data_IF_651818650619
#
_entry.id   IF_651818650619
#
_cell.length_a   1.000
_cell.length_b   1.000
_cell.length_c   1.000
_cell.angle_alpha   90.00
_cell.angle_beta   90.00
_cell.angle_gamma   90.00
#
_symmetry.space_group_name_H-M   'P 1'
#
loop_
_entity.id
_entity.type
_entity.pdbx_description
1 polymer ?
#
# COMPACT_ATOMS: atom_id res chain seq x y z
N UNK A 1 14.61 14.57 -10.24
CA UNK A 1 13.81 14.99 -10.20
C UNK A 1 12.81 14.19 -10.85
N UNK A 2 11.89 13.31 -11.45
CA UNK A 2 11.14 12.96 -12.41
C UNK A 2 9.15 13.05 -11.98
N UNK A 3 8.63 13.50 -13.14
CA UNK A 3 7.68 14.05 -12.95
C UNK A 3 6.66 12.88 -13.02
N UNK A 4 5.57 12.98 -11.58
CA UNK A 4 4.71 11.60 -12.03
C UNK A 4 3.33 12.04 -12.34
N UNK A 5 2.85 10.84 -13.67
CA UNK A 5 1.81 11.23 -13.79
C UNK A 5 1.24 11.14 -13.36
N UNK A 6 -0.36 11.94 -13.44
CA UNK A 6 -1.59 12.18 -12.72
C UNK A 6 -1.37 12.39 -11.12
N UNK A 7 -0.45 13.13 -11.24
CA UNK A 7 0.10 14.00 -9.82
C UNK A 7 -0.31 15.37 -9.40
N UNK A 8 -0.58 15.79 -10.80
CA UNK A 8 -0.99 17.48 -11.37
C UNK A 8 0.56 18.78 -11.04
N UNK A 9 1.66 16.93 -11.75
CA UNK A 9 2.92 18.02 -11.98
C UNK A 9 3.65 18.14 -10.92
N UNK A 10 3.46 17.33 -10.09
CA UNK A 10 4.38 16.75 -8.59
C UNK A 10 5.42 16.14 -9.33
N UNK A 11 6.71 16.68 -8.64
CA UNK A 11 8.16 15.45 -9.28
C UNK A 11 8.43 14.75 -7.65
N UNK A 12 9.25 13.48 -8.03
CA UNK A 12 9.40 12.95 -7.05
C UNK A 12 11.30 13.12 -7.00
N UNK A 13 11.86 12.98 -6.33
CA UNK A 13 13.31 12.59 -6.50
C UNK A 13 13.31 10.75 -6.47
N UNK A 14 14.18 10.79 -7.84
CA UNK A 14 14.40 8.98 -7.50
C UNK A 14 15.72 8.79 -7.88
N UNK A 15 16.06 7.43 -7.75
CA UNK A 15 17.57 7.29 -7.97
C UNK A 15 18.01 7.61 -9.12
N UNK A 16 19.71 8.11 -9.12
CA UNK A 16 20.02 8.41 -10.64
C UNK A 16 20.63 7.40 -11.23
N UNK A 17 20.86 6.08 -10.48
CA UNK A 17 21.09 4.82 -11.25
C UNK A 17 20.24 4.25 -12.42
N UNK A 18 18.65 4.69 -12.22
CA UNK A 18 17.55 4.28 -12.96
C UNK A 18 17.70 4.67 -14.40
N UNK A 19 18.43 5.82 -14.79
CA UNK A 19 18.52 6.25 -15.88
C UNK A 19 19.55 5.87 -16.81
N UNK A 20 20.72 4.81 -16.14
CA UNK A 20 22.03 3.95 -16.62
C UNK A 20 21.62 2.22 -16.52
N UNK A 21 20.58 1.83 -16.05
CA UNK A 21 19.92 0.65 -16.32
C UNK A 21 19.44 -0.26 -17.74
N UNK A 22 19.81 -0.93 -18.09
CA UNK A 22 18.88 -1.17 -19.03
C UNK A 22 17.41 -2.13 -18.94
N UNK A 23 17.38 -2.87 -17.71
CA UNK A 23 16.23 -3.50 -17.41
C UNK A 23 15.74 -3.25 -15.71
N UNK A 24 14.82 -2.88 -15.61
CA UNK A 24 14.53 -2.62 -14.23
C UNK A 24 13.37 -3.72 -13.54
N UNK A 25 14.10 -4.32 -12.49
CA UNK A 25 13.06 -5.75 -12.19
C UNK A 25 12.34 -5.57 -10.59
N UNK A 26 10.93 -5.70 -10.56
CA UNK A 26 10.42 -5.44 -9.32
C UNK A 26 10.47 -6.76 -8.67
N UNK A 27 11.24 -6.90 -7.48
CA UNK A 27 11.27 -8.00 -6.88
C UNK A 27 10.36 -7.71 -5.43
N UNK A 28 9.26 -8.64 -5.38
CA UNK A 28 8.06 -7.94 -4.23
C UNK A 28 7.88 -9.26 -3.10
N UNK A 29 7.69 -8.95 -2.31
CA UNK A 29 6.76 -10.09 -1.31
C UNK A 29 5.45 -9.72 -1.56
N UNK A 30 4.59 -11.30 -1.42
CA UNK A 30 3.19 -11.14 -1.15
C UNK A 30 2.49 -10.94 -0.02
N UNK A 31 2.29 -9.81 0.40
CA UNK A 31 1.48 -9.45 1.14
C UNK A 31 0.78 -8.30 1.72
N UNK A 32 -0.10 -8.17 2.77
CA UNK A 32 -1.68 -7.21 2.84
C UNK A 32 -0.70 -5.91 3.42
N UNK A 33 -1.87 -5.58 3.22
CA UNK A 33 -1.07 -3.73 3.51
C UNK A 33 -2.33 -2.96 4.35
N UNK A 34 -2.47 -2.45 5.19
CA UNK A 34 -3.56 -1.79 5.86
C UNK A 34 -4.30 -0.47 4.87
N UNK A 35 -3.50 0.63 4.49
CA UNK A 35 -3.51 1.79 3.45
C UNK A 35 -3.93 0.84 1.98
N UNK A 36 -3.20 -0.19 1.80
CA UNK A 36 -3.44 -0.46 0.24
C UNK A 36 -4.03 -1.76 -0.52
N UNK A 37 -4.85 -2.48 1.17
CA UNK A 37 -5.29 -3.82 0.55
C UNK A 37 -3.80 -5.09 0.66
N UNK A 38 -2.88 -4.73 -0.31
CA UNK A 38 -1.95 -5.29 -0.97
C UNK A 38 -0.79 -5.04 -1.28
N UNK A 39 0.16 -5.10 -1.60
CA UNK A 39 1.62 -4.79 -1.72
C UNK A 39 2.31 -5.11 -3.22
N UNK A 40 2.41 -6.37 -3.62
CA UNK A 40 2.15 -6.50 -4.95
C UNK A 40 3.70 -5.86 -5.37
N UNK A 41 3.96 -6.16 -6.48
CA UNK A 41 5.06 -5.90 -7.75
C UNK A 41 4.80 -4.11 -7.94
N UNK A 42 3.62 -3.79 -7.93
CA UNK A 42 3.94 -2.16 -8.56
C UNK A 42 3.87 -1.04 -7.11
N UNK A 43 3.31 -1.47 -5.96
CA UNK A 43 3.60 -1.13 -4.69
C UNK A 43 5.48 -1.05 -4.72
N UNK A 44 5.55 -1.95 -4.46
CA UNK A 44 7.48 -2.49 -4.68
C UNK A 44 8.04 -1.55 -5.19
N UNK A 45 7.78 -0.87 -6.08
CA UNK A 45 8.26 0.44 -6.69
C UNK A 45 8.19 1.87 -5.84
N UNK A 46 7.55 2.12 -4.63
CA UNK A 46 7.68 3.20 -3.92
C UNK A 46 8.90 2.70 -3.09
N UNK A 47 9.67 1.56 -3.56
CA UNK A 47 10.95 1.55 -3.03
C UNK A 47 11.57 2.49 -3.48
N UNK A 48 11.75 3.11 -4.38
CA UNK A 48 12.66 3.60 -5.42
C UNK A 48 12.84 4.78 -4.89
N UNK A 49 11.74 5.79 -3.91
CA UNK A 49 11.17 6.99 -3.45
C UNK A 49 12.22 6.99 -2.47
N UNK A 50 13.42 8.48 -2.54
CA UNK A 50 13.83 8.14 -1.06
C UNK A 50 13.61 8.33 0.15
N UNK A 51 14.21 8.02 1.22
CA UNK A 51 13.97 8.43 2.68
C UNK A 51 12.64 9.02 3.16
N UNK A 52 12.52 10.24 3.20
CA UNK A 52 11.68 11.17 3.61
C UNK A 52 10.68 11.11 3.12
N UNK A 53 10.56 11.59 1.47
CA UNK A 53 10.21 11.41 0.43
C UNK A 53 8.54 10.26 0.32
N UNK A 54 9.19 9.22 0.90
CA UNK A 54 7.90 8.31 1.24
C UNK A 54 7.30 8.50 2.34
N UNK A 55 7.55 9.37 3.45
CA UNK A 55 6.44 9.62 4.41
C UNK A 55 5.75 10.95 4.28
N UNK A 56 6.18 11.82 3.24
CA UNK A 56 5.70 12.52 2.56
C UNK A 56 4.75 12.47 1.84
N UNK A 57 4.77 11.86 0.82
CA UNK A 57 3.79 11.08 -0.15
C UNK A 57 2.47 10.39 0.46
N UNK A 58 2.72 9.89 1.78
CA UNK A 58 1.48 9.59 2.34
C UNK A 58 0.46 10.62 3.12
N UNK A 59 1.14 12.14 3.20
CA UNK A 59 0.64 12.86 3.26
C UNK A 59 -0.32 13.87 2.67
N UNK A 60 0.70 13.95 1.47
CA UNK A 60 0.51 14.43 0.00
C UNK A 60 -1.00 13.65 -0.57
N UNK A 61 -0.90 12.40 -0.85
CA UNK A 61 -1.79 11.31 -1.36
C UNK A 61 -2.59 10.90 0.50
N UNK A 62 -3.23 10.80 1.10
CA UNK A 62 -4.09 10.66 2.34
C UNK A 62 -4.77 9.44 2.44
N UNK A 63 -5.64 9.29 1.09
CA UNK A 63 -6.33 8.21 0.71
C UNK A 63 -5.80 7.11 -0.10
N UNK A 64 -6.69 6.28 -0.45
CA UNK A 64 -6.09 4.82 -0.89
C UNK A 64 -6.11 5.67 -2.38
N UNK A 65 -7.52 5.93 -2.87
CA UNK A 65 -7.54 6.75 -4.23
C UNK A 65 -6.36 7.57 -4.55
N UNK A 66 -6.07 8.17 -3.95
CA UNK A 66 -5.04 9.45 -3.99
C UNK A 66 -3.59 8.44 -4.17
N UNK A 67 -3.49 8.35 -3.04
CA UNK A 67 -2.34 6.88 -3.16
C UNK A 67 -1.93 6.47 -4.19
N UNK A 68 -3.27 5.36 -4.90
CA UNK A 68 -3.22 4.51 -5.94
C UNK A 68 -2.53 5.37 -6.99
N UNK A 69 -3.62 7.08 -7.34
CA UNK A 69 -3.19 7.37 -8.57
C UNK A 69 -2.28 8.01 -8.82
N UNK A 70 -1.00 8.34 -7.13
CA UNK A 70 0.23 8.69 -7.05
C UNK A 70 1.03 7.08 -7.68
N UNK A 71 1.09 5.99 -7.15
CA UNK A 71 1.55 4.81 -7.62
C UNK A 71 1.54 3.94 -8.97
N UNK A 72 0.32 4.46 -9.54
CA UNK A 72 -0.11 4.05 -10.91
C UNK A 72 0.45 5.37 -11.85
N UNK A 73 1.20 6.18 -11.66
CA UNK A 73 1.83 7.23 -11.66
C UNK A 73 3.40 6.80 -11.78
N UNK A 74 3.54 6.54 -11.22
CA UNK A 74 5.14 6.04 -10.53
C UNK A 74 5.58 4.76 -11.20
N UNK A 75 4.70 4.06 -11.07
CA UNK A 75 4.74 2.51 -12.32
C UNK A 75 4.89 3.37 -14.07
N UNK A 76 3.98 3.85 -14.33
CA UNK A 76 4.18 4.55 -15.77
C UNK A 76 5.67 5.49 -15.90
N UNK A 77 6.02 6.11 -14.97
CA UNK A 77 7.52 6.76 -15.22
C UNK A 77 8.53 5.82 -15.33
N UNK A 78 8.84 4.64 -14.02
CA UNK A 78 9.80 4.02 -13.67
C UNK A 78 9.87 2.18 -15.14
N UNK A 79 8.27 1.97 -15.27
CA UNK A 79 8.08 0.69 -16.92
C UNK A 79 9.01 -0.23 -16.04
N UNK A 80 8.91 -0.96 -15.13
CA UNK A 80 9.52 -1.89 -14.42
C UNK A 80 9.43 -3.47 -16.01
N UNK A 81 10.51 -3.94 -16.48
CA UNK A 81 10.51 -4.40 -17.24
C UNK A 81 10.35 -6.16 -16.95
N UNK A 82 10.30 -6.22 -15.70
CA UNK A 82 10.26 -7.99 -15.26
C UNK A 82 9.68 -7.40 -14.00
N UNK A 83 8.77 -8.25 -13.03
CA UNK A 83 8.51 -8.62 -12.11
C UNK A 83 8.93 -9.78 -11.13
N UNK A 84 9.03 -10.67 -10.59
CA UNK A 84 9.25 -11.96 -9.46
C UNK A 84 8.65 -11.33 -7.85
N UNK A 85 7.68 -12.48 -7.68
CA UNK A 85 6.90 -12.14 -6.44
C UNK A 85 6.94 -13.27 -5.06
N UNK A 86 7.70 -13.19 -4.28
CA UNK A 86 8.24 -14.01 -3.46
C UNK A 86 6.52 -14.25 -3.22
N UNK A 87 6.21 -15.66 -2.43
CA UNK A 87 5.21 -15.92 -2.06
C UNK A 87 5.34 -17.24 -1.30
N UNK A 88 6.57 -17.71 -1.25
CA UNK A 88 6.67 -19.16 -0.62
C UNK A 88 6.36 -18.95 1.23
N UNK A 89 7.00 -17.69 1.71
CA UNK A 89 5.95 -17.33 2.55
C UNK A 89 5.52 -15.56 2.67
N UNK A 90 4.55 -15.66 2.07
CA UNK A 90 3.72 -14.58 2.38
C UNK A 90 3.13 -14.28 3.73
N UNK A 91 2.84 -13.19 3.76
CA UNK A 91 2.29 -12.27 5.02
C UNK A 91 0.85 -11.44 4.68
N UNK A 92 -0.08 -11.97 5.70
CA UNK A 92 -1.44 -11.47 5.75
C UNK A 92 -1.72 -11.13 7.43
N UNK A 93 -2.99 -10.27 7.73
CA UNK A 93 -3.25 -9.28 8.33
C UNK A 93 -2.88 -8.50 8.54
N UNK A 94 -2.41 -7.67 10.03
CA UNK A 94 -2.21 -6.10 9.71
C UNK A 94 -1.07 -5.93 9.22
N UNK A 95 -0.30 -6.08 8.32
CA UNK A 95 0.32 -5.28 7.56
C UNK A 95 0.05 -3.47 7.38
N UNK A 96 1.29 -2.76 7.49
CA UNK A 96 2.71 -3.17 6.56
C UNK A 96 3.73 -3.88 7.34
N UNK A 97 3.67 -3.72 8.24
CA UNK A 97 4.57 -4.69 9.30
C UNK A 97 3.86 -5.74 9.98
N UNK A 98 4.37 -6.59 10.82
CA UNK A 98 3.59 -7.07 12.25
C UNK A 98 2.48 -8.00 11.84
N UNK A 99 2.63 -8.47 10.73
CA UNK A 99 1.60 -9.53 10.19
C UNK A 99 2.34 -10.93 10.51
N UNK A 100 0.97 -11.98 10.09
CA UNK A 100 1.39 -13.18 10.09
C UNK A 100 2.31 -13.43 8.78
N UNK A 101 3.06 -14.61 9.24
CA UNK A 101 3.73 -15.65 8.17
C UNK A 101 2.42 -16.42 7.65
N UNK A 102 2.64 -16.69 6.53
CA UNK A 102 1.51 -17.23 5.63
C UNK A 102 2.23 -18.04 4.56
N UNK A 103 2.45 -19.93 4.78
CA UNK A 103 3.33 -20.69 3.81
C UNK A 103 2.33 -21.08 2.56
N UNK A 104 2.73 -20.30 1.48
CA UNK A 104 2.24 -20.74 -0.09
C UNK A 104 2.55 -21.97 -0.86
N UNK A 105 3.91 -21.57 -0.95
CA UNK A 105 4.75 -21.94 -1.31
C UNK A 105 5.07 -21.83 -2.75
N UNK A 106 4.43 -20.79 -3.60
CA UNK A 106 4.36 -19.97 -5.01
C UNK A 106 5.60 -19.19 -5.51
N UNK A 107 6.21 -19.16 -5.82
CA UNK A 107 6.71 -18.31 -7.12
C UNK A 107 6.24 -17.77 -8.00
N UNK A 108 5.38 -16.29 -7.98
CA UNK A 108 4.96 -15.47 -9.42
C UNK A 108 5.27 -14.81 -10.30
N UNK A 109 5.64 -14.49 -11.35
CA UNK A 109 6.88 -13.88 -12.21
C UNK A 109 5.98 -13.82 -13.65
N UNK A 110 6.29 -12.60 -14.07
CA UNK A 110 5.39 -11.90 -15.30
C UNK A 110 7.19 -10.54 -15.71
N UNK A 111 6.22 -10.25 -16.84
CA UNK A 111 6.81 -9.18 -18.11
C UNK A 111 5.82 -8.41 -17.57
N UNK A 112 4.60 -8.80 -16.98
CA UNK A 112 3.98 -7.48 -16.64
C UNK A 112 3.58 -7.55 -15.00
N UNK A 113 3.77 -6.73 -14.39
CA UNK A 113 3.61 -6.24 -12.92
C UNK A 113 2.11 -6.37 -12.35
N UNK A 114 1.59 -5.87 -13.27
CA UNK A 114 0.57 -5.12 -13.00
C UNK A 114 -0.60 -6.38 -13.07
N UNK A 115 -0.44 -7.40 -13.82
CA UNK A 115 -0.89 -8.99 -13.90
C UNK A 115 -0.13 -10.01 -12.60
N UNK A 116 0.90 -9.68 -12.34
CA UNK A 116 1.27 -10.78 -10.88
C UNK A 116 0.09 -10.16 -10.22
N UNK A 117 -0.09 -8.50 -9.80
CA UNK A 117 -1.20 -7.70 -8.78
C UNK A 117 -2.40 -8.32 -8.93
N UNK A 118 -2.61 -9.14 -9.98
CA UNK A 118 -3.93 -9.59 -10.02
C UNK A 118 -4.42 -10.89 -9.62
N UNK A 119 -2.84 -11.82 -9.97
CA UNK A 119 -2.63 -13.14 -9.87
C UNK A 119 -2.76 -12.83 -8.15
N UNK A 120 -1.83 -12.39 -7.58
CA UNK A 120 -1.78 -12.10 -5.97
C UNK A 120 -3.25 -11.89 -5.46
N UNK A 121 -3.80 -10.72 -5.69
CA UNK A 121 -5.44 -10.64 -5.08
C UNK A 121 -6.10 -11.50 -5.58
N UNK A 122 -5.99 -12.03 -6.56
CA UNK A 122 -6.81 -13.38 -6.39
C UNK A 122 -6.49 -14.64 -5.90
N UNK A 123 -5.35 -14.53 -5.50
CA UNK A 123 -4.84 -16.04 -4.83
C UNK A 123 -5.55 -15.57 -3.34
N UNK A 124 -5.34 -14.27 -2.95
CA UNK A 124 -5.88 -13.50 -1.76
C UNK A 124 -7.00 -13.69 -1.25
N UNK A 125 -7.83 -14.19 -2.60
CA UNK A 125 -9.19 -14.23 -2.28
C UNK A 125 -9.73 -12.89 -2.58
N UNK A 126 -9.46 -11.77 -3.25
CA UNK A 126 -10.13 -10.64 -3.28
C UNK A 126 -10.57 -10.40 -4.87
N UNK A 127 -11.82 -9.70 -5.15
CA UNK A 127 -11.90 -9.24 -6.38
C UNK A 127 -10.47 -8.20 -6.72
N UNK A 128 -9.65 -8.87 -7.44
CA UNK A 128 -9.22 -7.71 -8.24
C UNK A 128 -8.99 -6.73 -8.42
N UNK A 129 -10.73 -6.12 -9.21
CA UNK A 129 -10.58 -4.85 -9.26
C UNK A 129 -11.23 -3.80 -8.68
N UNK A 130 -11.68 -4.41 -7.06
CA UNK A 130 -12.24 -3.66 -6.00
C UNK A 130 -10.52 -2.75 -5.38
N UNK A 131 -9.86 -3.80 -6.05
CA UNK A 131 -8.26 -2.85 -5.31
C UNK A 131 -7.69 -1.39 -5.85
N UNK A 132 -8.62 -0.65 -5.28
CA UNK A 132 -8.28 1.10 -6.31
C UNK A 132 -6.59 0.89 -7.06
N UNK A 133 -5.71 0.32 -6.43
CA UNK A 133 -4.71 0.63 -7.71
C UNK A 133 -4.71 -0.07 -8.84
N UNK A 134 -5.10 -1.59 -9.03
CA UNK A 134 -5.81 -2.41 -9.83
C UNK A 134 -6.71 -1.46 -11.05
N UNK A 135 -7.31 -0.70 -10.39
CA UNK A 135 -8.61 -0.20 -11.38
C UNK A 135 -7.83 0.86 -11.46
N UNK A 136 -7.43 1.67 -11.31
CA UNK A 136 -6.56 3.39 -11.38
C UNK A 136 -5.56 2.60 -12.79
N UNK A 137 -4.49 1.63 -12.45
CA UNK A 137 -3.52 1.19 -13.42
C UNK A 137 -4.57 0.64 -15.14
N UNK A 138 -5.74 -0.10 -14.45
CA UNK A 138 -6.41 -0.17 -15.98
C UNK A 138 -7.09 0.75 -16.49
N UNK A 139 -7.61 1.62 -15.79
CA UNK A 139 -8.52 2.68 -16.32
C UNK A 139 -7.95 3.86 -16.87
N UNK A 140 -6.18 3.93 -16.30
CA UNK A 140 -5.18 4.96 -17.30
C UNK A 140 -4.57 4.29 -18.41
N UNK A 141 -5.16 2.88 -18.78
CA UNK A 141 -4.46 1.82 -19.41
C UNK A 141 -2.53 1.69 -19.51
N UNK A 142 -2.33 1.31 -18.01
CA UNK A 142 -0.88 0.89 -17.95
C UNK A 142 -1.03 -0.64 -17.90
N UNK A 143 -1.78 -1.18 -18.20
CA UNK A 143 -2.27 -2.16 -18.13
C UNK A 143 -1.49 -3.25 -19.34
N UNK A 144 -0.98 -4.12 -19.64
CA UNK A 144 -0.77 -5.26 -21.04
C UNK A 144 -2.64 -5.59 -21.12
N UNK A 145 -3.12 -5.56 -20.09
CA UNK A 145 -4.55 -6.14 -20.40
C UNK A 145 -5.70 -5.27 -20.26
N UNK A 146 -6.73 -5.38 -20.88
CA UNK A 146 -8.11 -4.76 -20.49
C UNK A 146 -9.24 -5.52 -19.77
N UNK A 147 -8.76 -6.97 -19.87
CA UNK A 147 -10.22 -7.47 -19.10
C UNK A 147 -9.63 -8.35 -18.28
N UNK A 148 -10.31 -9.25 -17.23
CA UNK A 148 -9.45 -9.99 -16.57
C UNK A 148 -9.45 -11.29 -17.50
N UNK A 149 -10.06 -11.78 -17.83
CA UNK A 149 -9.83 -13.18 -18.73
C UNK A 149 -8.54 -12.61 -19.64
N UNK A 150 -8.07 -12.11 -20.10
CA UNK A 150 -6.93 -11.73 -21.04
C UNK A 150 -6.26 -12.27 -20.48
N UNK A 151 -5.79 -12.66 -18.83
CA UNK A 151 -4.30 -12.63 -17.92
C UNK A 151 -4.09 -13.99 -18.58
N UNK A 152 -3.23 -14.70 -18.97
CA UNK A 152 -3.05 -15.72 -19.30
C UNK A 152 -1.86 -16.39 -18.14
N UNK A 153 -2.49 -17.15 -17.22
CA UNK A 153 -1.59 -18.27 -16.51
C UNK A 153 -0.84 -19.70 -17.38
N UNK A 154 0.30 -19.41 -17.80
CA UNK A 154 1.20 -20.48 -18.69
C UNK A 154 1.05 -21.99 -17.52
N UNK A 155 1.23 -21.41 -16.36
CA UNK A 155 1.71 -23.01 -15.34
C UNK A 155 0.55 -23.29 -14.45
N UNK A 156 0.68 -22.42 -13.23
CA UNK A 156 -0.41 -22.50 -12.30
C UNK A 156 -1.55 -21.34 -12.72
N UNK A 157 -2.56 -21.73 -12.64
CA UNK A 157 -3.32 -20.62 -13.04
C UNK A 157 -4.06 -20.31 -11.11
N UNK A 158 -4.07 -18.89 -11.02
CA UNK A 158 -4.15 -17.76 -10.41
C UNK A 158 -5.77 -18.43 -9.26
N UNK A 159 -6.71 -18.66 -10.55
CA UNK A 159 -8.19 -18.60 -10.09
C UNK A 159 -8.47 -19.97 -9.44
N UNK A 160 -7.76 -21.29 -9.65
CA UNK A 160 -7.37 -22.53 -8.86
C UNK A 160 -6.68 -22.18 -7.61
N UNK A 161 -5.70 -21.09 -7.35
CA UNK A 161 -4.89 -21.17 -6.05
C UNK A 161 -5.94 -20.43 -4.53
N UNK A 162 -7.17 -20.08 -4.60
CA UNK A 162 -7.15 -19.42 -3.96
C UNK A 162 -7.52 -19.82 -2.74
N UNK A 163 -6.83 -19.35 -1.58
CA UNK A 163 -6.62 -19.38 -0.42
C UNK A 163 -7.80 -18.97 0.24
N UNK A 164 -9.06 -19.41 0.96
CA UNK A 164 -10.48 -18.58 1.18
C UNK A 164 -9.66 -18.65 2.75
N UNK A 165 -9.01 -18.66 3.62
CA UNK A 165 -8.90 -18.87 5.11
C UNK A 165 -7.90 -17.24 5.26
N UNK A 166 -7.23 -16.86 4.08
CA UNK A 166 -6.48 -16.10 4.12
C UNK A 166 -6.80 -14.82 5.06
N UNK A 167 -5.81 -14.47 5.83
CA UNK A 167 -6.23 -12.97 6.60
C UNK A 167 -5.74 -11.60 6.00
N UNK A 168 -7.33 -11.62 4.94
CA UNK A 168 -7.37 -10.36 4.38
C UNK A 168 -7.71 -9.18 5.12
N UNK A 169 -7.61 -7.50 4.55
CA UNK A 169 -7.72 -6.53 5.29
C UNK A 169 -9.56 -6.05 4.59
N UNK A 170 -10.09 -5.86 5.52
CA UNK A 170 -11.73 -5.80 4.61
C UNK A 170 -11.61 -4.90 4.07
N UNK A 171 -12.23 -4.79 3.04
CA UNK A 171 -13.26 -4.00 2.11
C UNK A 171 -14.21 -3.58 2.63
N UNK A 172 -14.54 -2.19 3.06
CA UNK A 172 -15.82 -2.03 3.34
C UNK A 172 -16.12 -1.67 2.18
N UNK A 173 -17.78 -2.36 1.84
CA UNK A 173 -18.70 -1.85 0.83
C UNK A 173 -19.01 -0.07 0.98
N UNK A 174 -18.84 0.04 -0.63
CA UNK A 174 -19.54 1.59 -0.84
C UNK A 174 -21.01 1.57 -0.47
N UNK A 175 -21.80 1.42 0.51
CA UNK A 175 -22.78 1.71 0.69
C UNK A 175 -23.47 2.93 0.00
N UNK A 176 -24.55 2.30 -1.19
CA UNK A 176 -24.93 3.62 -2.40
C UNK A 176 -25.34 4.76 -1.97
N UNK A 177 -25.33 5.75 -3.10
CA UNK A 177 -26.19 6.67 -3.74
C UNK A 177 -26.01 7.94 -3.21
N UNK A 178 -25.15 8.03 -2.43
CA UNK A 178 -25.16 9.77 -1.08
C UNK A 178 -23.98 10.27 -1.76
N UNK A 179 -22.81 10.08 -2.05
CA UNK A 179 -21.68 10.96 -2.08
C UNK A 179 -21.68 12.02 -3.60
N UNK A 180 -22.44 11.99 -4.55
CA UNK A 180 -22.41 12.59 -6.07
C UNK A 180 -22.87 14.47 -5.80
N UNK A 181 -23.76 14.48 -4.61
CA UNK A 181 -24.15 15.60 -4.46
C UNK A 181 -23.67 16.97 -3.27
N UNK A 182 -22.62 16.80 -3.19
CA UNK A 182 -21.64 17.23 -2.31
C UNK A 182 -20.84 18.12 -2.57
N UNK A 183 -20.83 19.77 -2.98
CA UNK A 183 -19.69 20.31 -3.54
C UNK A 183 -18.64 20.65 -2.96
N UNK A 184 -17.46 21.44 -3.67
CA UNK A 184 -16.15 21.35 -3.09
C UNK A 184 -15.89 21.78 -2.04
N UNK A 185 -16.91 22.83 -1.55
CA UNK A 185 -16.89 23.33 -0.59
C UNK A 185 -16.66 22.68 1.03
N UNK A 186 -17.04 21.49 1.14
CA UNK A 186 -17.43 20.75 2.58
C UNK A 186 -15.98 19.89 2.10
N UNK A 187 -15.27 19.93 1.59
CA UNK A 187 -14.59 18.71 1.68
C UNK A 187 -13.55 18.47 2.66
N UNK A 188 -13.27 19.47 3.21
CA UNK A 188 -12.01 19.50 5.05
C UNK A 188 -13.23 18.57 5.82
N UNK A 189 -13.98 18.68 6.07
CA UNK A 189 -14.31 18.04 7.59
C UNK A 189 -15.17 16.63 6.44
N UNK A 190 -15.47 16.34 5.75
CA UNK A 190 -15.15 15.14 5.08
C UNK A 190 -14.09 13.86 5.30
N UNK A 191 -12.96 15.01 4.63
CA UNK A 191 -11.76 13.98 4.63
C UNK A 191 -10.87 13.68 6.28
N UNK A 192 -11.57 14.88 7.45
CA UNK A 192 -11.14 14.34 8.25
C UNK A 192 -12.57 13.42 9.00
N UNK A 193 -13.54 13.31 8.62
CA UNK A 193 -14.73 12.53 9.01
C UNK A 193 -13.92 11.23 8.48
N UNK A 194 -13.80 10.89 7.00
CA UNK A 194 -13.27 9.47 6.80
C UNK A 194 -12.39 8.96 7.19
N UNK A 195 -10.69 9.76 7.39
CA UNK A 195 -9.88 9.53 8.23
C UNK A 195 -10.11 8.58 9.74
N UNK A 196 -11.08 9.26 10.43
CA UNK A 196 -11.59 8.73 12.13
C UNK A 196 -12.31 6.96 11.49
N UNK A 197 -13.01 6.58 10.19
CA UNK A 197 -12.79 5.62 10.54
C UNK A 197 -12.33 4.68 9.90
N UNK A 198 -10.83 5.00 9.32
CA UNK A 198 -10.18 3.80 9.30
C UNK A 198 -9.05 3.16 10.33
N UNK A 199 -8.73 1.91 10.74
CA UNK A 199 -8.15 1.23 11.47
C UNK A 199 -7.21 2.05 12.04
N UNK A 200 -7.13 2.67 13.53
CA UNK A 200 -5.34 3.14 14.30
C UNK A 200 -5.11 2.57 14.38
N UNK A 201 -3.42 3.05 14.07
CA UNK A 201 -2.17 2.70 15.17
C UNK A 201 -2.32 2.19 16.76
N UNK A 202 -2.41 1.65 17.62
CA UNK A 202 -2.27 1.67 19.39
C UNK A 202 -1.22 0.82 19.34
N UNK A 203 -0.17 1.83 20.66
CA UNK A 203 1.19 1.88 20.74
C UNK A 203 1.31 0.98 22.25
N UNK A 204 2.15 -0.33 22.45
CA UNK A 204 2.23 -0.75 23.57
C UNK A 204 3.21 -0.51 24.16
N UNK A 205 2.78 0.12 25.60
CA UNK A 205 3.89 0.76 26.39
C UNK A 205 5.12 -0.28 26.58
N UNK A 206 4.51 -1.77 26.98
CA UNK A 206 5.36 -3.17 27.08
C UNK A 206 6.46 -3.30 26.58
N UNK A 207 6.00 -2.71 25.20
CA UNK A 207 7.14 -3.14 24.32
C UNK A 207 8.06 -2.23 23.82
N UNK A 208 8.00 -1.19 24.61
CA UNK A 208 8.36 -0.10 23.33
C UNK A 208 9.52 0.13 23.92
N UNK A 209 10.62 0.31 23.18
CA UNK A 209 11.89 0.33 23.18
C UNK A 209 12.52 1.51 23.66
N UNK A 210 11.60 3.06 23.30
CA UNK A 210 11.54 4.15 23.04
C UNK A 210 12.79 4.40 22.56
N UNK A 211 12.79 3.55 21.30
CA UNK A 211 13.84 4.37 20.20
C UNK A 211 13.53 6.08 18.97
N UNK A 212 12.27 5.99 19.44
CA UNK A 212 11.61 7.39 18.54
C UNK A 212 11.98 7.08 17.23
N UNK A 213 11.75 5.83 16.46
CA UNK A 213 12.20 5.99 15.11
C UNK A 213 10.35 6.28 14.55
N UNK A 214 9.51 6.05 15.01
CA UNK A 214 8.00 5.90 14.94
C UNK A 214 7.80 7.82 15.09
N UNK A 215 8.10 8.52 15.90
CA UNK A 215 7.98 10.02 16.10
C UNK A 215 8.81 10.48 14.98
N UNK A 216 10.36 10.13 14.78
CA UNK A 216 10.62 10.58 13.30
C UNK A 216 10.37 10.49 11.97
N UNK A 217 9.62 9.57 11.72
CA UNK A 217 8.66 9.19 10.50
C UNK A 217 7.90 9.84 10.34
N UNK A 218 7.01 10.42 11.76
CA UNK A 218 5.45 10.57 11.59
C UNK A 218 5.59 11.74 10.60
N UNK A 219 5.06 11.92 9.01
CA UNK A 219 4.89 13.26 8.31
C UNK A 219 3.75 13.60 9.20
N UNK A 220 2.54 13.51 9.86
CA UNK A 220 1.89 14.61 10.14
C UNK A 220 1.96 14.93 11.56
N UNK A 221 3.57 14.89 12.07
CA UNK A 221 3.99 14.84 13.94
C UNK A 221 3.25 15.01 14.57
N UNK A 222 2.28 14.36 14.56
CA UNK A 222 1.74 13.30 15.52
C UNK A 222 1.51 12.50 16.82
N UNK A 223 3.03 12.24 16.68
CA UNK A 223 3.48 11.58 17.85
C UNK A 223 4.68 12.04 18.59
N UNK A 224 4.64 12.17 19.93
CA UNK A 224 5.60 12.86 20.80
C UNK A 224 5.66 11.49 21.79
N UNK A 225 7.28 11.20 21.88
CA UNK A 225 7.54 10.14 22.74
C UNK A 225 7.93 11.30 24.47
N UNK A 226 7.51 10.33 25.13
CA UNK A 226 6.82 11.26 26.71
C UNK A 226 7.91 10.57 27.48
N UNK A 227 8.41 10.53 28.81
CA UNK A 227 8.86 10.03 29.96
C UNK A 227 8.68 8.34 29.87
N UNK A 228 9.12 7.55 30.33
CA UNK A 228 8.90 6.05 30.68
C UNK A 228 8.37 5.62 29.34
N UNK A 229 8.83 5.63 28.50
CA UNK A 229 8.76 4.98 26.92
C UNK A 229 7.52 5.09 26.48
N UNK A 230 6.53 6.11 26.74
CA UNK A 230 4.81 6.07 26.55
C UNK A 230 5.44 6.97 25.39
N UNK A 231 4.87 6.65 24.21
CA UNK A 231 4.30 7.22 23.02
C UNK A 231 2.31 8.14 23.19
N UNK A 232 2.66 9.30 23.23
CA UNK A 232 1.67 9.69 23.11
C UNK A 232 1.11 10.27 21.30
N UNK A 233 -0.10 9.87 21.23
CA UNK A 233 -0.76 9.98 20.01
C UNK A 233 -1.87 11.15 19.77
N UNK A 234 -1.59 11.77 19.17
CA UNK A 234 -2.78 13.18 18.53
C UNK A 234 -3.57 12.59 17.40
N UNK A 235 -4.28 12.07 17.13
CA UNK A 235 -5.19 11.06 17.17
C UNK A 235 -5.88 12.32 15.57
N UNK A 236 -6.54 13.61 15.98
CA UNK A 236 -6.72 14.44 15.09
C UNK A 236 -5.69 15.11 14.12
N UNK A 237 -4.55 15.03 13.86
CA UNK A 237 -3.24 15.26 13.87
C UNK A 237 -3.07 13.55 12.97
N UNK A 238 -3.28 12.24 13.25
CA UNK A 238 -2.73 11.48 12.12
C UNK A 238 -3.61 11.29 11.45
N UNK A 239 -2.76 10.84 10.24
CA UNK A 239 -3.49 10.67 8.57
C UNK A 239 -3.43 8.84 8.41
N UNK A 240 -3.06 8.15 9.44
CA UNK A 240 -3.57 6.56 9.32
C UNK A 240 -2.97 6.30 7.84
N UNK A 241 -1.27 6.58 7.75
CA UNK A 241 -0.38 5.94 7.18
C UNK A 241 0.04 4.90 7.33
N UNK A 242 0.57 4.43 8.41
CA UNK A 242 1.27 3.52 9.23
C UNK A 242 2.34 3.63 9.26
N UNK A 243 3.25 4.27 8.66
CA UNK A 243 4.59 4.26 8.37
C UNK A 243 5.34 4.43 10.52
N UNK A 244 4.71 4.45 11.31
CA UNK A 244 4.99 3.82 12.66
C UNK A 244 5.20 2.98 12.86
N UNK A 245 3.51 2.09 12.56
CA UNK A 245 3.95 0.46 12.62
C UNK A 245 5.19 0.12 11.68
N UNK A 246 5.50 0.32 10.23
CA UNK A 246 6.41 0.05 9.25
C UNK A 246 7.72 0.35 9.95
N UNK A 247 8.12 1.09 10.66
CA UNK A 247 9.34 1.60 11.08
C UNK A 247 10.02 1.06 12.98
N UNK A 248 8.50 0.46 13.24
CA UNK A 248 9.19 0.17 14.67
C UNK A 248 9.37 -1.31 14.67
N UNK A 249 10.84 -1.23 15.30
CA UNK A 249 11.84 -2.57 15.05
C UNK A 249 11.48 -3.68 16.70
N UNK A 250 10.49 -3.14 17.37
CA UNK A 250 10.03 -4.26 18.44
C UNK A 250 8.70 -4.71 18.40
N UNK A 251 8.14 -4.25 17.26
CA UNK A 251 6.74 -5.02 17.02
C UNK A 251 5.69 -4.02 17.85
N UNK A 252 6.12 -2.87 18.68
CA UNK A 252 5.22 -2.46 19.93
C UNK A 252 3.96 -1.67 19.32
N UNK A 253 3.59 -1.61 17.95
CA UNK A 253 2.76 -0.98 17.40
C UNK A 253 1.70 -2.12 16.66
N UNK A 254 0.20 -1.94 17.43
CA UNK A 254 -0.66 -3.21 16.57
C UNK A 254 -1.62 -2.00 15.76
N UNK A 255 -2.44 -2.76 14.94
CA UNK A 255 -3.46 -1.84 14.23
C UNK A 255 -4.37 -2.49 14.70
N UNK A 256 -5.63 -1.72 15.14
CA UNK A 256 -6.73 -1.82 15.71
C UNK A 256 -7.84 -2.74 14.96
N UNK A 257 -8.26 -3.66 14.87
CA UNK A 257 -8.96 -4.76 14.61
C UNK A 257 -10.32 -3.73 14.36
N UNK A 258 -10.82 -3.90 13.39
CA UNK A 258 -11.98 -2.86 13.36
C UNK A 258 -13.06 -4.21 12.87
N UNK A 259 -14.26 -4.23 13.96
CA UNK A 259 -14.99 -5.59 14.17
C UNK A 259 -16.38 -5.15 13.00
#
# INVERSE_FOLDING_TARGET
LHTIPGTYGRKLPLPAILDEVDLLVSMAKMKTHQLMYVTGCVKNLFGTVPGLHKSQCHMMYPTRESFSRMMAGLYNELKPSFGIMDAVIAMEGSGPAGGSPRHMGLLLASTDCTALDVAQSTIMGYQPLSIPLTKELLERRYTTWHRLDQIHYPLLDARNLVVQDYQRIVQKEKSGLFSSLIGPFFTRHLRLHHQRKEAKPIFMEESCIACGKCVRICPGKALVLQKEHRIVVDYNACIRCYCCHEVCPADAIVIEKKV
#
